data_IF_955664297054
#
_entry.id   IF_955664297054
#
_cell.length_a   1.000
_cell.length_b   1.000
_cell.length_c   1.000
_cell.angle_alpha   90.00
_cell.angle_beta   90.00
_cell.angle_gamma   90.00
#
_symmetry.space_group_name_H-M   'P 1'
#
loop_
_entity.id
_entity.type
_entity.pdbx_description
1 polymer ?
#
# COMPACT_ATOMS: atom_id res chain seq x y z
N UNK A 1 27.47 1.69 10.08
CA UNK A 1 26.77 2.44 9.39
C UNK A 1 26.41 1.71 8.06
N UNK A 2 25.23 1.06 8.34
CA UNK A 2 25.35 0.18 7.25
C UNK A 2 24.89 0.65 5.60
N UNK A 3 25.55 0.25 4.80
CA UNK A 3 25.08 1.05 3.45
C UNK A 3 24.23 -0.08 3.08
N UNK A 4 22.91 0.43 2.73
CA UNK A 4 21.99 -0.16 1.23
C UNK A 4 22.28 0.10 0.37
N UNK A 5 23.29 -1.18 -0.25
CA UNK A 5 23.45 -1.26 -1.35
C UNK A 5 22.23 -1.21 -2.55
N UNK A 6 21.47 -0.46 -3.29
CA UNK A 6 20.41 -0.75 -3.67
C UNK A 6 21.01 -0.75 -5.13
N UNK A 7 21.00 -1.64 -5.72
CA UNK A 7 21.12 -1.73 -7.40
C UNK A 7 19.82 -1.55 -8.45
N UNK A 8 19.67 -0.21 -8.50
CA UNK A 8 18.63 0.27 -9.63
C UNK A 8 18.79 -0.24 -11.10
N UNK A 9 17.83 -0.94 -11.88
CA UNK A 9 18.33 -0.75 -13.36
C UNK A 9 18.30 0.25 -14.15
N UNK A 10 19.39 0.41 -14.82
CA UNK A 10 19.60 1.16 -15.85
C UNK A 10 18.81 2.25 -15.74
N UNK A 11 17.43 1.67 -16.55
CA UNK A 11 16.53 2.27 -16.51
C UNK A 11 15.46 2.47 -15.89
N UNK A 12 16.09 2.59 -14.57
CA UNK A 12 15.39 3.36 -13.22
C UNK A 12 14.68 4.57 -13.65
N UNK A 13 13.36 5.00 -13.98
CA UNK A 13 13.19 6.03 -13.67
C UNK A 13 12.25 6.25 -12.32
N UNK A 14 12.25 7.73 -11.85
CA UNK A 14 11.56 8.39 -10.57
C UNK A 14 10.67 8.34 -11.10
N UNK A 15 9.45 8.02 -9.93
CA UNK A 15 8.51 8.09 -10.18
C UNK A 15 7.58 9.81 -10.53
N UNK A 16 7.02 10.28 -11.93
CA UNK A 16 6.47 11.41 -12.30
C UNK A 16 5.07 11.26 -11.47
N UNK A 17 5.12 12.81 -10.76
CA UNK A 17 4.15 13.05 -9.76
C UNK A 17 2.91 13.81 -10.90
N UNK A 18 3.40 14.35 -11.96
CA UNK A 18 2.21 14.88 -13.24
C UNK A 18 1.85 14.12 -14.35
N UNK A 19 2.70 13.00 -14.13
CA UNK A 19 2.36 11.37 -14.88
C UNK A 19 0.91 10.43 -14.61
N UNK A 20 1.24 10.59 -13.11
CA UNK A 20 0.39 9.91 -12.40
C UNK A 20 -0.98 10.60 -11.70
N UNK A 21 -0.84 12.11 -11.96
CA UNK A 21 -1.93 12.80 -11.28
C UNK A 21 -2.85 12.33 -12.66
N UNK A 22 -2.48 12.70 -13.84
CA UNK A 22 -2.73 12.60 -15.36
C UNK A 22 -3.40 11.48 -15.39
N UNK A 23 -2.99 10.07 -15.43
CA UNK A 23 -3.34 8.93 -15.39
C UNK A 23 -4.37 8.69 -14.23
N UNK A 24 -4.34 8.80 -13.07
CA UNK A 24 -5.45 8.54 -11.91
C UNK A 24 -6.50 9.53 -12.54
N UNK A 25 -6.79 10.81 -12.69
CA UNK A 25 -7.67 11.54 -13.43
C UNK A 25 -8.20 11.48 -14.32
N UNK A 26 -7.32 10.66 -15.37
CA UNK A 26 -8.38 10.44 -16.88
C UNK A 26 -8.99 8.73 -16.67
N UNK A 27 -8.71 8.02 -15.86
CA UNK A 27 -8.72 6.77 -15.86
C UNK A 27 -10.24 6.40 -14.80
N UNK A 28 -11.15 6.08 -15.44
CA UNK A 28 -12.63 5.43 -14.54
C UNK A 28 -12.49 3.97 -13.62
N UNK A 29 -11.49 3.42 -13.60
CA UNK A 29 -11.00 1.80 -12.93
C UNK A 29 -9.63 1.96 -12.75
N UNK A 30 -9.25 1.81 -11.51
CA UNK A 30 -7.76 2.04 -11.14
C UNK A 30 -7.98 0.86 -9.75
N UNK A 31 -7.15 0.32 -10.16
CA UNK A 31 -6.22 -0.78 -9.36
C UNK A 31 -5.17 -0.54 -8.68
N UNK A 32 -5.37 -0.42 -7.05
CA UNK A 32 -4.25 0.27 -6.42
C UNK A 32 -3.78 -0.95 -5.35
N UNK A 33 -2.51 -1.34 -5.91
CA UNK A 33 -1.69 -2.28 -4.67
C UNK A 33 -1.11 -1.83 -4.23
N UNK A 34 -0.29 -2.16 -3.03
CA UNK A 34 -0.17 -1.40 -1.62
C UNK A 34 0.53 -2.50 -1.17
N UNK A 35 2.18 -2.85 -1.45
CA UNK A 35 2.86 -3.60 0.01
C UNK A 35 2.55 -2.72 1.27
N UNK A 36 2.37 -3.21 2.48
CA UNK A 36 2.66 -2.70 3.49
C UNK A 36 4.22 -3.05 4.14
N UNK A 37 4.98 -4.44 3.92
CA UNK A 37 5.99 -4.49 4.73
C UNK A 37 7.45 -3.91 3.81
N UNK A 38 7.91 -2.68 4.35
CA UNK A 38 9.00 -1.90 3.84
C UNK A 38 8.76 -0.74 3.05
N UNK A 39 6.99 -0.85 2.93
CA UNK A 39 6.62 0.26 1.88
C UNK A 39 5.60 1.40 2.55
N UNK A 40 4.57 0.91 3.23
CA UNK A 40 3.87 1.64 4.30
C UNK A 40 4.48 1.41 5.55
N UNK A 41 4.57 0.39 6.26
CA UNK A 41 5.21 0.46 7.51
C UNK A 41 6.50 1.30 7.81
N UNK A 42 5.93 1.30 9.47
CA UNK A 42 6.96 2.81 9.40
C UNK A 42 8.48 1.86 9.43
N UNK A 43 9.32 2.01 8.73
CA UNK A 43 11.05 1.52 8.68
C UNK A 43 11.73 1.96 9.98
N UNK A 44 11.69 3.04 10.89
CA UNK A 44 12.48 3.24 12.05
C UNK A 44 11.52 2.73 13.15
N UNK A 45 10.55 2.65 13.12
CA UNK A 45 9.74 1.85 14.69
C UNK A 45 10.10 0.76 14.94
N UNK A 46 9.82 0.16 15.78
CA UNK A 46 9.74 -0.94 16.86
C UNK A 46 8.50 -1.67 16.49
N UNK A 47 7.57 -0.68 16.67
CA UNK A 47 5.98 -0.97 16.26
C UNK A 47 5.55 -0.77 15.20
N UNK A 48 5.21 -1.68 14.64
CA UNK A 48 5.27 -1.62 12.81
C UNK A 48 3.96 -2.08 12.82
N UNK A 49 2.79 -1.66 13.82
CA UNK A 49 1.21 -0.80 13.43
C UNK A 49 1.08 -0.19 12.34
N UNK A 50 0.24 0.09 11.55
CA UNK A 50 0.08 1.53 10.80
C UNK A 50 -0.27 2.80 11.51
N UNK A 51 0.14 3.79 10.64
CA UNK A 51 0.16 4.98 11.54
C UNK A 51 -1.53 5.39 11.34
N UNK A 52 -1.59 6.56 11.48
CA UNK A 52 -3.57 7.23 11.84
C UNK A 52 -3.14 7.92 10.32
N UNK A 53 -1.76 8.24 9.53
CA UNK A 53 -2.13 8.88 8.49
C UNK A 53 -2.19 8.25 7.39
N UNK A 54 -1.22 6.15 7.59
CA UNK A 54 -1.78 5.45 6.52
C UNK A 54 -2.83 5.00 6.50
N UNK A 55 -3.95 5.06 7.39
CA UNK A 55 -5.29 4.39 7.86
C UNK A 55 -6.13 5.81 7.37
N UNK A 56 -5.99 7.26 7.24
CA UNK A 56 -6.58 7.94 6.62
C UNK A 56 -7.05 7.63 4.93
N UNK A 57 -4.92 7.70 4.65
CA UNK A 57 -4.84 7.79 3.52
C UNK A 57 -5.48 6.27 2.31
N UNK A 58 -5.20 5.43 3.19
CA UNK A 58 -5.80 4.08 2.82
C UNK A 58 -7.80 4.03 2.75
N UNK A 59 -8.49 4.77 3.75
CA UNK A 59 -9.64 5.36 3.94
C UNK A 59 -10.62 6.46 2.53
N UNK A 60 -9.44 7.77 2.56
CA UNK A 60 -9.13 8.12 1.12
C UNK A 60 -9.16 7.92 0.04
N UNK A 61 -8.68 6.53 -0.08
CA UNK A 61 -8.67 5.70 -1.89
C UNK A 61 -10.08 5.15 -1.76
N UNK A 62 -9.95 4.35 -0.77
CA UNK A 62 -11.12 3.46 -0.95
C UNK A 62 -12.69 3.93 -0.75
N UNK A 63 -12.70 5.34 -0.33
CA UNK A 63 -13.83 6.29 -0.58
C UNK A 63 -13.85 6.30 -2.08
N UNK A 64 -13.14 6.38 -3.39
CA UNK A 64 -13.65 6.72 -4.49
C UNK A 64 -14.05 5.02 -4.94
N UNK A 65 -15.19 4.94 -5.49
CA UNK A 65 -15.94 4.08 -6.57
C UNK A 65 -15.03 3.27 -7.41
N UNK A 66 -14.38 4.07 -8.09
CA UNK A 66 -13.46 3.95 -9.28
C UNK A 66 -12.44 3.46 -8.89
N UNK A 67 -11.61 3.53 -7.33
CA UNK A 67 -10.64 2.46 -6.76
C UNK A 67 -10.91 1.35 -6.50
N UNK A 68 -10.07 0.06 -6.94
CA UNK A 68 -10.29 -1.08 -6.29
C UNK A 68 -8.53 -1.25 -5.29
N UNK A 69 -8.59 -1.09 -4.15
CA UNK A 69 -7.82 -0.48 -3.57
C UNK A 69 -7.21 -2.13 -2.80
N UNK A 70 -5.96 -2.57 -3.14
CA UNK A 70 -5.27 -3.93 -2.37
C UNK A 70 -4.42 -3.53 -1.51
N UNK A 71 -4.33 -4.01 -0.06
CA UNK A 71 -2.89 -3.86 0.80
C UNK A 71 -2.44 -5.54 0.96
N UNK A 72 -1.06 -5.55 0.32
CA UNK A 72 -0.23 -6.69 -0.18
C UNK A 72 0.46 -6.93 1.02
N UNK A 73 0.62 -7.80 2.09
CA UNK A 73 1.65 -8.34 3.27
C UNK A 73 1.87 -9.58 3.26
N UNK A 74 3.21 -9.50 4.22
CA UNK A 74 3.84 -11.14 4.53
C UNK A 74 3.09 -11.41 5.84
N UNK A 75 2.30 -10.56 6.87
CA UNK A 75 1.76 -10.80 7.90
C UNK A 75 0.38 -11.71 7.27
N UNK A 76 -0.09 -12.31 8.52
CA UNK A 76 -0.87 -13.04 9.10
C UNK A 76 -2.41 -12.63 8.93
N UNK A 77 -3.15 -13.05 8.18
CA UNK A 77 -4.91 -12.75 8.16
C UNK A 77 -5.11 -11.83 9.24
N UNK A 78 -5.41 -12.29 10.29
CA UNK A 78 -5.72 -12.29 11.71
C UNK A 78 -5.31 -10.52 11.97
N UNK A 79 -4.27 -10.77 12.03
CA UNK A 79 -3.43 -9.30 12.28
C UNK A 79 -3.68 -8.25 11.40
N UNK A 80 -3.90 -8.49 10.11
CA UNK A 80 -3.90 -7.23 8.89
C UNK A 80 -5.30 -6.92 8.98
N UNK A 81 -6.46 -8.03 9.22
CA UNK A 81 -7.96 -7.55 9.64
C UNK A 81 -7.79 -7.21 10.75
N UNK A 82 -7.30 -6.72 12.15
CA UNK A 82 -7.48 -6.10 13.47
C UNK A 82 -6.57 -4.66 13.16
N UNK A 83 -5.80 -4.65 12.10
CA UNK A 83 -4.74 -3.08 12.42
C UNK A 83 -5.61 -2.74 11.17
N UNK A 84 -6.03 -3.23 10.12
CA UNK A 84 -7.00 -2.32 9.08
C UNK A 84 -8.56 -2.58 9.02
N UNK A 85 -9.07 -2.77 10.51
CA UNK A 85 -10.21 -3.33 10.61
C UNK A 85 -11.56 -1.43 10.09
N UNK A 86 -10.54 -0.53 10.43
CA UNK A 86 -11.02 1.12 10.13
C UNK A 86 -11.34 1.13 8.34
N UNK A 87 -10.61 0.32 7.95
CA UNK A 87 -10.81 0.55 6.42
C UNK A 87 -11.69 -0.66 5.74
N UNK A 88 -13.18 -0.18 5.83
CA UNK A 88 -14.05 -1.33 5.60
C UNK A 88 -13.85 -1.93 4.18
N UNK A 89 -13.58 -0.70 2.97
CA UNK A 89 -13.36 -1.14 1.64
C UNK A 89 -11.98 -1.89 0.96
N UNK A 90 -11.32 -1.62 2.11
CA UNK A 90 -9.87 -2.37 2.01
C UNK A 90 -9.87 -3.53 1.49
N UNK A 91 -9.44 -3.88 0.03
CA UNK A 91 -8.85 -5.22 -0.27
C UNK A 91 -7.61 -6.08 0.63
N UNK A 92 -7.62 -7.21 1.54
CA UNK A 92 -6.38 -7.80 2.00
C UNK A 92 -5.80 -9.08 1.50
N UNK A 93 -4.45 -8.88 0.78
CA UNK A 93 -3.68 -10.00 0.46
C UNK A 93 -2.93 -10.03 1.38
N UNK A 94 -2.94 -11.18 2.19
CA UNK A 94 -1.98 -11.72 3.57
C UNK A 94 -1.37 -12.97 2.97
N UNK A 95 0.08 -13.10 3.95
CA UNK A 95 1.03 -14.57 3.62
C UNK A 95 1.26 -14.57 2.46
N UNK A 96 2.11 -12.94 1.30
CA UNK A 96 2.47 -13.07 0.52
C UNK A 96 1.45 -13.09 -0.48
N UNK A 97 0.30 -13.13 -0.24
CA UNK A 97 -1.29 -13.38 -1.23
C UNK A 97 -1.63 -14.30 -1.45
N UNK A 98 -1.32 -15.55 -0.23
CA UNK A 98 -1.78 -16.79 -0.42
C UNK A 98 -3.58 -16.44 0.28
N UNK A 99 -3.42 -15.69 0.81
CA UNK A 99 -4.95 -15.04 1.68
C UNK A 99 -5.64 -14.07 0.95
N UNK A 100 -6.75 -13.98 0.03
CA UNK A 100 -7.66 -13.00 -0.39
C UNK A 100 -8.68 -13.01 0.22
N UNK A 101 -8.85 -11.20 0.55
CA UNK A 101 -10.47 -11.09 1.24
C UNK A 101 -10.44 -9.40 0.27
#
# INVERSE_FOLDING_TARGET
IGLIVVALDPNFKKLSMEHIVSAYKRTKTRAILLDYDGTLMPQASIDKSPTSNSIKMLNSLCNDENNMVFLISAKGRMKLAEWFSACENLGIAAEHGYFLR
#
